data_IF_961642849701
#
_entry.id   IF_961642849701
#
_cell.length_a   1.000
_cell.length_b   1.000
_cell.length_c   1.000
_cell.angle_alpha   90.00
_cell.angle_beta   90.00
_cell.angle_gamma   90.00
#
_symmetry.space_group_name_H-M   'P 1'
#
loop_
_entity.id
_entity.type
_entity.pdbx_description
1 polymer ?
#
# COMPACT_ATOMS: atom_id res chain seq x y z
N UNK A 1 19.44 1.46 -22.00
CA UNK A 1 19.54 0.90 -20.51
C UNK A 1 19.52 2.27 -19.32
N UNK A 2 20.07 3.39 -19.67
CA UNK A 2 19.73 4.44 -18.60
C UNK A 2 18.37 5.34 -18.58
N UNK A 3 18.35 5.34 -19.34
CA UNK A 3 16.72 5.36 -19.02
C UNK A 3 15.64 4.38 -18.64
N UNK A 4 15.76 3.39 -18.17
CA UNK A 4 15.41 2.56 -17.52
C UNK A 4 15.35 2.37 -16.57
N UNK A 5 16.62 2.88 -15.84
CA UNK A 5 17.10 3.40 -14.36
C UNK A 5 16.83 4.63 -14.31
N UNK A 6 16.45 5.24 -15.29
CA UNK A 6 16.20 6.83 -14.51
C UNK A 6 14.82 6.76 -14.48
N UNK A 7 13.73 5.70 -15.18
CA UNK A 7 12.37 5.60 -15.20
C UNK A 7 12.37 4.58 -13.43
N UNK A 8 12.78 3.77 -13.23
CA UNK A 8 12.81 3.05 -12.47
C UNK A 8 12.91 3.71 -10.95
N UNK A 9 13.72 4.60 -11.03
CA UNK A 9 14.30 5.67 -9.84
C UNK A 9 13.58 6.66 -9.76
N UNK A 10 13.40 7.22 -10.90
CA UNK A 10 12.09 8.28 -10.25
C UNK A 10 10.92 8.21 -10.04
N UNK A 11 10.45 6.76 -10.41
CA UNK A 11 8.92 6.32 -10.22
C UNK A 11 8.74 5.79 -8.79
N UNK A 12 10.16 5.41 -8.30
CA UNK A 12 10.42 4.56 -7.05
C UNK A 12 10.30 6.05 -5.49
N UNK A 13 10.89 6.71 -6.33
CA UNK A 13 11.09 8.07 -5.55
C UNK A 13 9.85 8.67 -5.19
N UNK A 14 9.01 8.67 -6.43
CA UNK A 14 7.90 9.23 -6.33
C UNK A 14 7.00 8.54 -5.39
N UNK A 15 7.06 6.95 -5.41
CA UNK A 15 5.76 6.20 -4.64
C UNK A 15 6.41 6.14 -2.93
N UNK A 16 7.59 6.51 -3.07
CA UNK A 16 8.51 6.20 -1.39
C UNK A 16 8.12 7.82 -0.80
N UNK A 17 7.84 8.74 -1.50
CA UNK A 17 7.11 10.17 -0.93
C UNK A 17 5.82 10.42 -1.35
N UNK A 18 5.65 9.46 -1.45
CA UNK A 18 3.76 9.84 -1.75
C UNK A 18 3.10 9.22 0.19
N UNK A 19 2.18 10.35 0.50
CA UNK A 19 1.90 9.92 1.68
C UNK A 19 0.80 8.40 1.30
N UNK A 20 1.00 7.41 2.67
CA UNK A 20 0.42 6.10 1.85
C UNK A 20 0.36 5.50 3.48
N UNK A 21 -0.51 4.25 3.41
CA UNK A 21 -0.70 3.50 4.51
C UNK A 21 0.68 2.86 5.37
N UNK A 22 1.36 2.47 4.19
CA UNK A 22 2.84 2.09 4.55
C UNK A 22 3.50 2.96 5.35
N UNK A 23 3.36 3.97 4.06
CA UNK A 23 4.48 5.11 4.87
C UNK A 23 4.36 5.45 6.67
N UNK A 24 2.64 6.14 6.61
CA UNK A 24 2.13 6.33 7.78
C UNK A 24 2.26 5.07 9.20
N UNK A 25 2.61 3.42 8.53
CA UNK A 25 2.77 2.33 9.19
C UNK A 25 4.40 2.75 9.78
N UNK A 26 4.63 2.78 8.99
CA UNK A 26 6.07 2.59 9.14
C UNK A 26 7.25 4.05 9.84
N UNK A 27 5.95 5.11 9.94
CA UNK A 27 6.23 6.29 10.74
C UNK A 27 6.43 5.47 12.16
N UNK A 28 4.83 5.49 12.56
CA UNK A 28 4.24 4.77 13.56
C UNK A 28 5.40 3.71 13.91
N UNK A 29 5.99 3.11 13.54
CA UNK A 29 6.59 1.79 13.96
C UNK A 29 7.65 2.44 14.26
N UNK A 30 8.11 3.37 13.36
CA UNK A 30 9.84 3.97 13.86
C UNK A 30 9.74 4.72 15.61
N UNK A 31 8.79 5.61 15.36
CA UNK A 31 7.43 6.22 16.54
C UNK A 31 8.07 5.53 17.74
N UNK A 32 7.59 3.83 17.57
CA UNK A 32 7.11 3.18 18.61
C UNK A 32 8.16 2.52 18.79
N UNK A 33 8.89 1.60 18.24
CA UNK A 33 9.46 0.52 17.72
C UNK A 33 11.23 1.37 18.12
N UNK A 34 11.36 2.08 17.44
CA UNK A 34 12.47 2.89 17.36
C UNK A 34 12.97 2.68 15.81
N UNK A 35 13.93 3.22 15.16
CA UNK A 35 14.59 3.20 14.00
C UNK A 35 14.98 1.66 13.49
N UNK A 36 16.36 1.36 14.72
CA UNK A 36 17.02 -0.11 14.39
C UNK A 36 15.97 -1.01 13.80
N UNK A 37 14.84 -1.14 14.58
CA UNK A 37 14.19 -2.22 14.44
C UNK A 37 12.63 -1.90 13.41
N UNK A 38 12.45 -0.78 12.60
CA UNK A 38 11.70 -0.68 11.85
C UNK A 38 13.01 -0.58 10.65
N UNK A 39 13.54 -0.39 10.87
CA UNK A 39 14.38 -0.44 8.98
C UNK A 39 14.39 -1.41 8.24
N UNK A 40 14.51 -3.10 8.68
CA UNK A 40 14.56 -3.67 8.11
C UNK A 40 12.88 -4.04 7.46
N UNK A 41 11.88 -3.03 7.94
CA UNK A 41 11.02 -3.31 6.99
C UNK A 41 10.86 -2.52 6.00
N UNK A 42 11.63 -1.87 5.50
CA UNK A 42 11.65 -1.01 4.18
C UNK A 42 12.03 -1.71 3.29
N UNK A 43 12.63 -3.05 3.90
CA UNK A 43 12.54 -4.10 2.63
C UNK A 43 10.65 -4.93 2.46
N UNK A 44 9.83 -4.85 3.00
CA UNK A 44 8.49 -5.43 2.99
C UNK A 44 8.09 -5.46 1.51
N UNK A 45 8.38 -4.12 0.90
CA UNK A 45 7.87 -3.67 -0.34
C UNK A 45 8.52 -5.36 -1.48
N UNK A 46 10.14 -6.04 -1.21
CA UNK A 46 10.55 -6.72 -1.87
C UNK A 46 9.80 -7.95 -1.83
N UNK A 47 9.38 -8.29 -0.59
CA UNK A 47 8.73 -9.46 -0.36
C UNK A 47 7.00 -9.72 -0.46
N UNK A 48 6.54 -8.28 -0.53
CA UNK A 48 5.03 -8.58 -0.85
C UNK A 48 4.69 -7.87 -2.43
N UNK A 49 5.88 -7.68 -3.15
CA UNK A 49 5.91 -7.17 -4.39
C UNK A 49 5.75 -8.32 -5.75
N UNK A 50 6.38 -9.58 -4.95
CA UNK A 50 6.37 -10.46 -5.53
C UNK A 50 5.59 -11.01 -6.40
N UNK A 51 4.49 -11.47 -5.46
CA UNK A 51 3.13 -12.19 -5.45
C UNK A 51 2.34 -11.40 -6.31
N UNK A 52 1.95 -9.78 -6.33
CA UNK A 52 1.75 -8.76 -6.76
C UNK A 52 1.91 -8.63 -8.23
N UNK A 53 3.40 -8.67 -8.51
CA UNK A 53 4.38 -8.96 -10.39
C UNK A 53 3.72 -10.09 -10.96
N UNK A 54 4.03 -11.24 -9.90
CA UNK A 54 3.78 -12.71 -10.94
C UNK A 54 2.24 -12.69 -11.13
N UNK A 55 0.83 -12.26 -10.31
CA UNK A 55 -0.50 -12.17 -10.39
C UNK A 55 -0.20 -11.10 -11.70
N UNK A 56 -0.09 -10.09 -11.54
CA UNK A 56 0.43 -8.90 -12.57
C UNK A 56 0.66 -9.45 -13.95
N UNK A 57 1.73 -9.74 -13.86
CA UNK A 57 2.23 -10.48 -15.44
C UNK A 57 1.49 -11.63 -15.91
N UNK A 58 1.14 -12.34 -15.11
CA UNK A 58 0.51 -14.00 -15.49
C UNK A 58 -0.96 -13.79 -15.84
N UNK A 59 -2.08 -12.53 -15.47
CA UNK A 59 -2.92 -12.58 -15.21
C UNK A 59 -3.22 -11.40 -16.29
N UNK A 60 -2.17 -10.92 -17.32
CA UNK A 60 -1.98 -9.96 -18.05
C UNK A 60 -2.38 -8.79 -18.60
N UNK A 61 -3.42 -8.25 -17.83
CA UNK A 61 -3.80 -7.14 -18.19
C UNK A 61 -4.58 -6.23 -17.13
N UNK A 62 -5.30 -6.37 -16.31
CA UNK A 62 -5.41 -5.67 -14.85
C UNK A 62 -6.21 -5.88 -14.32
N UNK A 63 -5.56 -5.96 -12.83
CA UNK A 63 -6.06 -6.60 -11.62
C UNK A 63 -7.83 -6.40 -11.84
N UNK A 64 -8.63 -7.86 -11.74
CA UNK A 64 -10.02 -7.47 -11.43
C UNK A 64 -10.48 -6.57 -10.33
N UNK A 65 -11.84 -5.79 -10.75
CA UNK A 65 -12.13 -5.23 -9.69
C UNK A 65 -12.70 -5.56 -8.42
N UNK A 66 -13.09 -6.66 -8.32
CA UNK A 66 -13.42 -7.79 -7.51
C UNK A 66 -12.37 -7.43 -6.46
N UNK A 67 -10.65 -8.12 -6.58
CA UNK A 67 -9.77 -8.70 -6.36
C UNK A 67 -9.33 -6.94 -5.66
N UNK A 68 -9.76 -5.56 -6.13
CA UNK A 68 -8.99 -4.71 -5.50
C UNK A 68 -10.25 -3.95 -4.51
N UNK A 69 -11.41 -4.71 -4.82
CA UNK A 69 -12.25 -4.26 -3.70
C UNK A 69 -12.02 -5.20 -2.23
N UNK A 70 -11.57 -6.54 -2.53
CA UNK A 70 -11.19 -7.41 -1.48
C UNK A 70 -9.84 -6.66 -1.03
N UNK A 71 -9.09 -6.93 -1.88
CA UNK A 71 -8.15 -5.87 -1.00
C UNK A 71 -8.61 -4.50 -0.21
N UNK A 72 -9.31 -3.63 -0.81
CA UNK A 72 -9.83 -2.35 0.19
C UNK A 72 -10.49 -2.97 1.46
N UNK A 73 -11.54 -3.51 1.75
CA UNK A 73 -11.98 -4.19 2.25
C UNK A 73 -11.23 -4.51 3.30
N UNK A 74 -10.42 -5.47 2.94
CA UNK A 74 -9.06 -6.33 3.95
C UNK A 74 -8.16 -5.67 4.79
N UNK A 75 -7.90 -4.48 3.62
CA UNK A 75 -7.06 -3.74 3.89
C UNK A 75 -7.25 -2.28 4.94
N UNK A 76 -8.52 -2.15 4.53
CA UNK A 76 -9.17 -1.17 5.67
C UNK A 76 -9.64 -1.46 7.24
N UNK A 77 -9.87 -2.53 7.01
CA UNK A 77 -9.87 -3.32 8.44
C UNK A 77 -8.74 -3.64 9.35
N UNK A 78 -7.30 -4.46 8.58
CA UNK A 78 -6.05 -4.13 9.04
C UNK A 78 -5.86 -2.68 9.52
N UNK A 79 -5.59 -1.75 8.58
CA UNK A 79 -5.50 -0.70 8.62
C UNK A 79 -6.51 -0.02 9.91
N UNK A 80 -7.51 -0.07 10.16
CA UNK A 80 -7.71 -0.24 11.55
C UNK A 80 -7.39 -0.69 12.79
N UNK A 81 -6.70 -1.57 12.83
CA UNK A 81 -6.33 -2.48 13.34
C UNK A 81 -5.02 -1.77 14.07
N UNK A 82 -4.07 -1.50 13.62
CA UNK A 82 -2.96 -1.05 13.00
C UNK A 82 -3.36 0.67 13.71
N UNK A 83 -4.28 0.71 13.24
CA UNK A 83 -4.45 2.31 13.93
C UNK A 83 -5.12 2.26 15.73
N UNK A 84 -5.59 1.39 16.03
CA UNK A 84 -5.97 0.86 17.14
C UNK A 84 -5.17 0.81 17.92
N UNK A 85 -4.11 -0.01 17.77
CA UNK A 85 -2.76 -0.12 18.24
C UNK A 85 -1.46 1.28 18.66
N UNK A 86 -1.95 1.51 17.35
CA UNK A 86 -0.37 2.75 17.37
C UNK A 86 -1.36 3.99 18.81
N UNK A 87 -2.65 4.60 18.30
CA UNK A 87 -3.28 5.10 19.23
C UNK A 87 -3.29 4.46 20.82
N UNK A 88 -3.41 3.07 21.12
CA UNK A 88 -2.80 2.69 22.49
C UNK A 88 -1.93 3.05 23.06
N UNK A 89 -0.42 3.36 21.81
CA UNK A 89 0.69 3.27 21.83
C UNK A 89 0.55 4.95 22.34
N UNK A 90 -0.01 5.82 21.79
CA UNK A 90 -0.02 7.09 22.41
C UNK A 90 -0.70 7.62 23.03
N UNK A 91 -1.52 6.87 23.61
CA UNK A 91 -2.22 6.81 24.96
C UNK A 91 -1.30 6.35 26.43
N UNK A 92 -0.73 5.64 26.26
CA UNK A 92 0.10 4.78 26.61
C UNK A 92 1.82 5.38 26.91
N UNK A 93 2.46 6.60 26.10
CA UNK A 93 3.33 6.75 25.73
C UNK A 93 4.33 7.31 26.97
N UNK A 94 5.10 6.11 27.10
CA UNK A 94 6.34 6.58 28.24
C UNK A 94 7.67 6.80 26.99
N UNK A 95 8.60 7.87 27.92
CA UNK A 95 9.78 8.15 26.76
C UNK A 95 10.34 6.69 26.77
N UNK A 96 11.11 6.69 26.05
CA UNK A 96 11.98 5.26 25.73
C UNK A 96 12.87 4.85 26.32
N UNK A 97 12.56 4.67 27.65
CA UNK A 97 12.86 3.66 28.36
C UNK A 97 12.62 2.45 28.27
N UNK A 98 13.62 1.66 27.44
CA UNK A 98 13.50 0.21 26.76
C UNK A 98 12.37 -0.33 25.75
N UNK A 99 12.76 0.00 24.43
CA UNK A 99 11.45 -0.19 23.17
C UNK A 99 11.47 -1.63 23.24
N UNK A 100 9.89 -1.86 23.34
CA UNK A 100 9.23 -3.03 23.79
C UNK A 100 9.45 -3.98 23.12
N UNK A 101 9.97 -5.36 23.62
CA UNK A 101 10.49 -6.91 22.95
C UNK A 101 9.91 -7.21 21.65
N UNK A 102 9.27 -6.47 20.56
CA UNK A 102 8.77 -6.86 19.18
C UNK A 102 10.06 -6.76 18.61
N UNK A 103 9.91 -8.54 18.06
CA UNK A 103 11.21 -8.50 17.06
C UNK A 103 11.11 -7.91 15.71
N UNK A 104 12.03 -7.27 14.90
CA UNK A 104 12.39 -6.77 14.11
C UNK A 104 11.61 -7.52 12.92
N UNK A 105 11.44 -9.27 12.89
CA UNK A 105 10.72 -9.92 11.77
C UNK A 105 9.20 -9.40 12.05
N UNK A 106 8.64 -9.22 13.00
CA UNK A 106 6.96 -8.74 13.19
C UNK A 106 6.51 -7.66 12.60
N UNK A 107 8.08 -6.57 13.15
CA UNK A 107 7.78 -5.35 12.27
C UNK A 107 7.39 -5.51 10.60
N UNK A 108 8.51 -6.02 9.93
CA UNK A 108 8.87 -6.97 8.31
C UNK A 108 7.49 -7.49 7.87
N UNK A 109 6.73 -8.21 8.17
CA UNK A 109 5.79 -9.06 8.42
C UNK A 109 4.63 -8.10 8.37
N UNK A 110 4.38 -7.32 9.35
CA UNK A 110 3.19 -6.25 9.22
C UNK A 110 3.36 -5.26 8.41
N UNK A 111 4.10 -4.87 8.13
CA UNK A 111 5.08 -3.96 7.11
C UNK A 111 4.64 -4.87 5.62
N UNK A 112 4.63 -5.58 5.06
CA UNK A 112 4.84 -6.48 3.99
C UNK A 112 2.94 -6.66 3.69
N UNK A 113 2.32 -7.07 4.73
CA UNK A 113 0.84 -7.70 4.59
C UNK A 113 -0.01 -6.07 4.17
N UNK A 114 0.77 -4.53 4.93
CA UNK A 114 0.06 -3.61 4.90
C UNK A 114 0.13 -3.04 3.39
N UNK A 115 1.41 -3.65 2.60
CA UNK A 115 1.46 -3.15 1.22
C UNK A 115 1.29 -4.18 0.53
N UNK A 116 0.87 -5.69 0.73
CA UNK A 116 0.12 -6.67 -0.02
C UNK A 116 -1.23 -6.34 0.05
N UNK A 117 -2.23 -6.01 1.24
CA UNK A 117 -3.53 -5.22 1.39
C UNK A 117 -3.59 -3.92 0.89
N UNK A 118 -3.19 -3.32 0.39
CA UNK A 118 -2.97 -1.89 -0.50
C UNK A 118 -3.16 -2.52 -1.71
N UNK A 119 -4.17 -1.58 -2.40
CA UNK A 119 -4.34 -1.48 -3.60
C UNK A 119 -3.68 -0.89 -4.63
N UNK A 120 -3.09 -0.03 -4.49
CA UNK A 120 -1.57 1.13 -5.08
C UNK A 120 -0.74 -0.04 -5.88
N UNK A 121 0.07 -0.77 -5.01
CA UNK A 121 1.24 -1.61 -6.18
C UNK A 121 0.54 -2.41 -7.17
N UNK A 122 -0.83 -2.98 -6.83
CA UNK A 122 -1.69 -3.62 -7.79
C UNK A 122 -1.69 -2.38 -9.06
N UNK A 123 -2.48 -1.47 -8.98
CA UNK A 123 -3.03 -0.93 -9.87
C UNK A 123 -1.88 0.30 -10.62
N UNK A 124 -0.36 0.00 -9.46
CA UNK A 124 0.64 0.75 -10.12
C UNK A 124 1.74 -0.52 -11.18
N UNK A 125 1.66 -1.81 -10.74
CA UNK A 125 2.33 -2.67 -11.65
C UNK A 125 1.26 -3.17 -12.77
N UNK A 126 -0.21 -3.31 -12.81
CA UNK A 126 -1.15 -3.11 -13.89
C UNK A 126 -0.98 -2.04 -14.71
N UNK A 127 -0.75 -0.68 -14.48
CA UNK A 127 -0.95 0.37 -15.49
C UNK A 127 0.64 0.99 -16.01
N UNK A 128 1.73 0.46 -15.24
CA UNK A 128 2.54 1.29 -15.04
C UNK A 128 4.13 0.47 -15.33
N UNK A 129 4.52 0.32 -13.93
CA UNK A 129 5.36 -1.12 -13.97
C UNK A 129 5.78 -2.04 -14.66
N UNK A 130 4.17 -2.74 -14.94
CA UNK A 130 4.24 -4.29 -15.56
C UNK A 130 4.46 -4.00 -16.70
N UNK A 131 3.68 -2.91 -17.46
CA UNK A 131 3.82 -2.60 -19.47
C UNK A 131 5.52 -2.53 -19.64
N UNK A 132 5.94 -0.89 -18.63
CA UNK A 132 7.51 -0.87 -18.87
C UNK A 132 8.43 -2.41 -18.40
N UNK A 133 8.20 -2.54 -17.71
CA UNK A 133 9.02 -3.98 -17.38
C UNK A 133 8.90 -4.63 -18.43
N UNK A 134 7.76 -5.29 -18.96
CA UNK A 134 7.59 -6.02 -20.11
C UNK A 134 8.43 -5.40 -21.83
N UNK A 135 8.39 -4.16 -21.67
CA UNK A 135 8.89 -3.53 -22.63
C UNK A 135 10.63 -2.95 -22.52
N UNK A 136 10.84 -3.21 -21.25
CA UNK A 136 12.56 -2.96 -20.96
C UNK A 136 13.23 -4.51 -21.38
N UNK A 137 12.42 -5.62 -20.64
CA UNK A 137 12.36 -7.44 -20.82
C UNK A 137 12.54 -7.27 -22.29
N UNK A 138 11.72 -7.10 -23.33
CA UNK A 138 11.55 -7.41 -24.43
C UNK A 138 13.02 -6.28 -25.46
N UNK A 139 13.68 -5.57 -24.98
CA UNK A 139 14.32 -4.76 -25.85
C UNK A 139 15.81 -5.10 -25.33
N UNK A 140 15.76 -5.73 -24.12
CA UNK A 140 16.89 -7.03 -23.56
C UNK A 140 16.72 -7.32 -22.49
N UNK A 141 17.18 -8.11 -21.85
CA UNK A 141 16.68 -8.96 -20.69
C UNK A 141 17.54 -7.97 -18.86
N UNK A 142 18.71 -7.04 -19.81
CA UNK A 142 19.48 -6.12 -19.30
C UNK A 142 18.83 -5.33 -18.55
N UNK A 143 17.79 -4.55 -19.29
CA UNK A 143 17.15 -3.48 -19.20
C UNK A 143 16.03 -3.61 -18.46
N UNK A 144 15.04 -4.58 -17.92
CA UNK A 144 14.53 -5.35 -17.57
C UNK A 144 15.24 -5.53 -15.58
N UNK A 145 16.54 -6.35 -15.58
CA UNK A 145 17.08 -6.34 -14.17
C UNK A 145 17.26 -4.81 -14.40
N UNK A 146 18.06 -4.07 -14.37
CA UNK A 146 18.05 -2.61 -14.45
C UNK A 146 17.09 -1.87 -13.88
N UNK A 147 16.38 -1.95 -14.56
CA UNK A 147 14.71 -0.81 -14.42
C UNK A 147 14.09 -1.55 -12.50
N UNK A 148 14.32 -2.85 -12.83
CA UNK A 148 13.97 -3.49 -11.07
C UNK A 148 15.00 -3.31 -10.27
N UNK A 149 16.24 -3.36 -10.23
CA UNK A 149 17.36 -2.98 -9.21
C UNK A 149 17.37 -1.54 -8.98
N UNK A 150 16.96 -0.42 -10.26
CA UNK A 150 17.19 0.80 -9.66
C UNK A 150 15.67 1.41 -8.98
N UNK A 151 14.75 0.79 -9.30
CA UNK A 151 13.20 0.74 -8.41
C UNK A 151 13.41 0.12 -7.48
N UNK A 152 13.88 -0.66 -6.82
CA UNK A 152 14.20 -0.93 -4.99
C UNK A 152 15.02 -0.43 -4.94
N UNK A 153 15.91 -0.34 -5.13
CA UNK A 153 17.24 0.33 -4.71
C UNK A 153 16.98 1.83 -4.21
N UNK A 154 16.33 2.35 -5.01
CA UNK A 154 15.68 3.71 -4.95
C UNK A 154 14.68 4.07 -3.76
N UNK A 155 13.44 3.06 -4.10
CA UNK A 155 12.51 2.83 -2.64
C UNK A 155 13.11 2.47 -1.52
N UNK A 156 13.83 1.64 -1.38
CA UNK A 156 14.57 1.68 -0.19
C UNK A 156 15.47 2.48 0.34
N UNK A 157 15.88 3.01 -0.31
CA UNK A 157 17.00 4.42 0.33
C UNK A 157 15.49 5.75 0.41
N UNK A 158 14.88 5.69 -0.61
CA UNK A 158 14.17 6.78 -0.25
C UNK A 158 13.34 6.66 1.08
N UNK A 159 12.91 5.46 1.35
CA UNK A 159 11.84 5.17 2.35
C UNK A 159 12.67 5.60 3.87
N UNK A 160 13.94 4.68 3.76
CA UNK A 160 14.91 4.82 4.89
C UNK A 160 15.06 6.02 5.09
N UNK A 161 15.71 7.06 4.38
CA UNK A 161 15.94 8.44 4.53
C UNK A 161 15.01 9.44 4.78
N UNK A 162 13.27 8.84 4.68
CA UNK A 162 11.80 9.21 4.79
C UNK A 162 12.53 8.87 6.73
N UNK A 163 12.68 7.90 6.56
CA UNK A 163 12.39 7.37 8.23
C UNK A 163 13.56 8.42 9.21
N UNK A 164 14.60 9.08 9.13
CA UNK A 164 16.06 9.46 9.62
C UNK A 164 15.09 11.03 10.44
N UNK A 165 14.11 11.53 10.06
CA UNK A 165 13.99 12.57 10.76
C UNK A 165 13.25 12.60 11.75
N UNK A 166 11.63 11.11 12.08
CA UNK A 166 10.91 10.27 12.88
C UNK A 166 11.93 10.00 13.95
N UNK A 167 13.16 9.49 13.51
CA UNK A 167 13.94 8.69 14.05
C UNK A 167 14.93 9.98 15.53
N UNK A 168 14.61 11.25 15.00
CA UNK A 168 15.77 12.26 15.69
C UNK A 168 14.17 12.74 16.36
N UNK A 169 13.29 12.53 15.94
CA UNK A 169 12.06 13.38 16.86
C UNK A 169 11.54 12.41 18.10
N UNK A 170 12.00 11.37 17.87
CA UNK A 170 12.03 10.38 19.49
C UNK A 170 13.00 11.06 20.79
N UNK A 171 14.33 12.16 19.94
CA UNK A 171 15.06 12.81 20.53
C UNK A 171 14.29 13.95 21.19
N UNK A 172 13.29 15.18 20.43
CA UNK A 172 13.34 15.88 20.45
C UNK A 172 12.53 16.24 21.91
N UNK A 173 12.45 15.56 22.42
CA UNK A 173 11.12 14.73 24.18
C UNK A 173 10.16 14.28 23.56
N UNK A 174 9.19 13.50 24.60
CA UNK A 174 7.98 12.75 24.67
C UNK A 174 7.07 13.44 24.39
N UNK A 175 7.02 15.12 24.18
CA UNK A 175 5.67 15.27 23.77
C UNK A 175 5.60 15.17 22.41
N UNK A 176 6.91 15.65 21.56
CA UNK A 176 7.01 15.77 20.11
C UNK A 176 6.73 14.11 19.35
N UNK A 177 7.34 13.61 20.46
CA UNK A 177 7.16 11.77 19.90
C UNK A 177 5.55 11.42 20.06
N UNK A 178 5.29 12.14 20.95
CA UNK A 178 3.53 11.54 21.38
C UNK A 178 2.70 11.87 20.39
N UNK A 179 2.86 13.03 19.91
CA UNK A 179 1.99 14.03 19.07
C UNK A 179 2.65 13.17 17.47
N UNK A 180 3.63 13.00 17.55
CA UNK A 180 3.65 12.32 15.92
C UNK A 180 3.30 11.06 15.59
N UNK A 181 2.98 10.20 16.54
CA UNK A 181 2.50 9.20 17.00
C UNK A 181 1.00 8.97 16.80
N UNK A 182 0.52 10.52 17.41
CA UNK A 182 -1.67 11.00 17.22
C UNK A 182 -1.02 10.64 15.75
N UNK A 183 -0.58 11.85 14.84
CA UNK A 183 -0.65 11.88 13.46
C UNK A 183 -0.71 10.86 12.95
N UNK A 184 0.02 9.84 12.87
CA UNK A 184 0.64 8.77 12.13
C UNK A 184 -0.83 7.33 12.61
N UNK A 185 -0.82 7.38 13.91
CA UNK A 185 -1.90 7.08 14.53
C UNK A 185 -3.70 7.29 13.79
N UNK A 186 -3.92 8.64 13.12
CA UNK A 186 -4.90 9.41 12.61
C UNK A 186 -4.72 8.89 11.64
N UNK A 187 -3.48 9.15 10.91
CA UNK A 187 -3.27 8.71 9.19
C UNK A 187 -4.08 7.17 8.80
N UNK A 188 -3.33 6.07 9.75
CA UNK A 188 -3.58 5.10 9.33
C UNK A 188 -5.01 4.60 9.46
N UNK A 189 -5.92 5.51 10.81
CA UNK A 189 -7.56 5.43 10.70
C UNK A 189 -8.37 5.90 9.41
N UNK A 190 -8.01 7.06 9.47
CA UNK A 190 -8.29 8.15 7.98
C UNK A 190 -7.81 6.92 7.07
N UNK A 191 -6.81 6.52 6.13
CA UNK A 191 -6.66 5.33 5.31
C UNK A 191 -7.50 4.60 5.35
N UNK A 192 -7.43 3.76 6.54
CA UNK A 192 -8.49 2.84 6.95
C UNK A 192 -9.87 2.75 6.51
N UNK A 193 -10.44 3.93 6.89
CA UNK A 193 -12.15 4.21 6.98
C UNK A 193 -11.47 4.89 5.27
N UNK A 194 -11.49 5.00 4.67
CA UNK A 194 -11.22 5.39 3.08
C UNK A 194 -11.13 4.66 2.05
N UNK A 195 -10.64 3.67 2.65
CA UNK A 195 -10.08 1.99 2.31
C UNK A 195 -11.39 0.98 2.03
N UNK A 196 -12.54 1.51 3.60
CA UNK A 196 -13.17 0.58 3.59
C UNK A 196 -14.51 1.34 2.82
N UNK A 197 -14.93 2.88 2.63
CA UNK A 197 -15.94 3.23 2.40
C UNK A 197 -16.06 3.28 0.75
N UNK A 198 -14.54 3.63 0.54
CA UNK A 198 -14.51 2.97 -1.25
C UNK A 198 -14.70 1.87 -1.62
N UNK A 199 -13.95 0.62 -1.01
CA UNK A 199 -14.70 -0.72 -1.11
C UNK A 199 -16.33 -0.85 -1.43
N UNK A 200 -16.90 -0.18 -0.13
CA UNK A 200 -18.42 -0.19 -0.35
C UNK A 200 -18.92 0.32 -1.25
N UNK A 201 -18.99 1.67 -1.49
CA UNK A 201 -19.02 2.42 -2.75
C UNK A 201 -19.19 1.37 -3.63
N UNK A 202 -17.76 0.74 -4.11
CA UNK A 202 -17.69 -0.39 -5.40
C UNK A 202 -18.38 -1.08 -5.94
N UNK A 203 -18.85 -1.42 -4.25
CA UNK A 203 -19.86 -2.73 -4.59
C UNK A 203 -21.17 -2.34 -4.47
N UNK A 204 -22.09 -0.92 -3.76
CA UNK A 204 -22.91 -0.68 -3.79
C UNK A 204 -23.37 -0.30 -5.67
N UNK A 205 -22.55 0.41 -6.31
CA UNK A 205 -22.24 1.14 -7.47
C UNK A 205 -22.81 -0.05 -8.71
N UNK A 206 -22.02 -1.11 -8.41
CA UNK A 206 -22.85 -2.95 -8.82
C UNK A 206 -23.91 -3.34 -8.76
N UNK A 207 -24.48 -3.34 -7.68
CA UNK A 207 -25.81 -3.79 -7.27
C UNK A 207 -26.99 -2.82 -7.89
N UNK A 208 -26.56 -1.93 -8.14
CA UNK A 208 -27.46 -0.69 -8.66
C UNK A 208 -27.34 -0.87 -10.53
N UNK A 209 -26.48 -1.01 -10.74
CA UNK A 209 -25.88 -1.30 -12.35
C UNK A 209 -26.58 -2.71 -12.40
N UNK A 210 -26.97 -3.82 -11.68
CA UNK A 210 -26.74 -5.05 -12.02
C UNK A 210 -28.71 -4.80 -12.04
N UNK A 211 -29.29 -4.55 -11.22
CA UNK A 211 -30.68 -4.52 -10.85
C UNK A 211 -31.10 -3.27 -12.21
N UNK A 212 -30.61 -2.27 -12.73
CA UNK A 212 -31.27 -1.81 -13.77
C UNK A 212 -31.23 -2.84 -15.16
N UNK A 213 -30.03 -3.04 -15.19
CA UNK A 213 -29.85 -4.31 -16.44
C UNK A 213 -30.96 -5.15 -16.28
N UNK A 214 -31.60 -6.03 -15.62
CA UNK A 214 -32.44 -6.61 -15.00
C UNK A 214 -33.35 -6.08 -15.70
N UNK A 215 -34.26 -5.05 -14.98
CA UNK A 215 -35.30 -4.46 -15.45
C UNK A 215 -35.59 -3.59 -16.92
N UNK A 216 -34.29 -3.49 -17.36
CA UNK A 216 -34.28 -2.89 -18.81
C UNK A 216 -34.93 -4.86 -19.64
N UNK A 217 -34.08 -5.43 -18.98
CA UNK A 217 -34.41 -6.73 -20.29
C UNK A 217 -35.72 -7.35 -19.66
N UNK A 218 -36.10 -7.23 -18.44
CA UNK A 218 -37.89 -7.19 -18.37
C UNK A 218 -38.64 -6.73 -19.44
N UNK A 219 -38.75 -5.14 -19.43
CA UNK A 219 -39.47 -3.89 -20.35
C UNK A 219 -39.45 -5.19 -21.80
N UNK A 220 -38.05 -5.44 -22.55
CA UNK A 220 -37.45 -5.77 -23.59
C UNK A 220 -38.38 -6.86 -23.95
N UNK A 221 -38.32 -8.16 -22.97
CA UNK A 221 -39.32 -9.43 -23.16
C UNK A 221 -40.60 -9.02 -23.39
N UNK A 222 -41.42 -7.93 -22.83
CA UNK A 222 -42.64 -7.57 -22.68
C UNK A 222 -43.16 -6.50 -23.74
N UNK A 223 -42.24 -6.48 -24.42
CA UNK A 223 -42.65 -5.59 -25.80
C UNK A 223 -42.00 -6.82 -27.20
N UNK A 224 -41.93 -7.43 -26.98
CA UNK A 224 -41.78 -8.60 -27.80
C UNK A 224 -43.02 -9.42 -27.63
N UNK A 225 -43.82 -9.98 -26.49
CA UNK A 225 -44.68 -10.94 -26.08
C UNK A 225 -45.99 -9.93 -26.45
N UNK A 226 -45.80 -8.61 -26.79
CA UNK A 226 -47.28 -8.22 -26.96
C UNK A 226 -47.66 -7.48 -28.56
N UNK A 227 -46.14 -8.26 -29.11
CA UNK A 227 -46.55 -8.00 -30.77
C UNK A 227 -46.84 -9.13 -31.29
N UNK A 228 -47.03 -10.83 -30.76
CA UNK A 228 -46.91 -11.66 -31.71
C UNK A 228 -48.76 -12.26 -30.54
#
# INVERSE_FOLDING_TARGET
>A
MLSYVILGAAYAFAAAVQPGPFQAYLIASTLTRGLRRTLPAVLAPLLSDVPIIVLVLLVLTQVPPSVVNALRLGGGVFLLYLAARAFSAFRHYRAPEAAGSSPAVRTVIEAAFVNLLNPNPYISWSLILGPLLLQAWKAAPANGIALLAAFYATMVASTAVLLLPFAGARTLGPRVGRWLLGVSAAALAAFGVYQLWAGWAALSGRLLCTSGRGAARRSELRTTRAHE
#
